data_IF_815049803523
#
_entry.id   IF_815049803523
#
_cell.length_a   1.000
_cell.length_b   1.000
_cell.length_c   1.000
_cell.angle_alpha   90.00
_cell.angle_beta   90.00
_cell.angle_gamma   90.00
#
_symmetry.space_group_name_H-M   'P 1'
#
loop_
_entity.id
_entity.type
_entity.pdbx_description
1 polymer ?
#
# COMPACT_ATOMS: atom_id res chain seq x y z
N UNK A 1 -37.56 -8.30 7.29
CA UNK A 1 -36.16 -7.91 8.10
C UNK A 1 -36.17 -7.35 9.73
N UNK A 2 -35.99 -8.54 10.27
CA UNK A 2 -36.23 -8.53 11.74
C UNK A 2 -34.79 -8.51 12.65
N UNK A 3 -34.54 -7.74 13.59
CA UNK A 3 -33.56 -7.95 14.43
C UNK A 3 -33.48 -7.36 16.20
N UNK A 4 -33.51 -8.11 16.80
CA UNK A 4 -33.68 -8.80 18.01
C UNK A 4 -32.66 -9.08 19.09
N UNK A 5 -31.93 -7.73 19.66
CA UNK A 5 -31.18 -7.20 20.77
C UNK A 5 -29.78 -7.80 20.24
N UNK A 6 -29.59 -7.75 18.69
CA UNK A 6 -28.58 -7.90 18.07
C UNK A 6 -27.33 -7.07 17.79
N UNK A 7 -26.29 -7.66 18.52
CA UNK A 7 -24.84 -7.30 18.22
C UNK A 7 -23.54 -7.50 18.13
N UNK A 8 -23.12 -6.90 16.81
CA UNK A 8 -22.14 -7.58 16.47
C UNK A 8 -20.68 -7.09 16.89
N UNK A 9 -19.55 -7.53 16.53
CA UNK A 9 -18.25 -6.99 16.48
C UNK A 9 -17.52 -6.83 15.48
N UNK A 10 -17.49 -5.45 14.93
CA UNK A 10 -16.85 -4.77 14.01
C UNK A 10 -15.24 -4.70 13.99
N UNK A 11 -14.99 -5.60 15.15
CA UNK A 11 -13.11 -5.24 15.51
C UNK A 11 -12.11 -5.25 14.05
N UNK A 12 -12.61 -6.52 12.81
CA UNK A 12 -12.19 -6.59 12.03
C UNK A 12 -12.17 -5.70 11.23
N UNK A 13 -12.86 -5.10 10.76
CA UNK A 13 -13.23 -3.75 9.97
C UNK A 13 -13.00 -2.28 10.62
N UNK A 14 -13.21 -2.16 11.66
CA UNK A 14 -12.84 -0.42 12.42
C UNK A 14 -11.79 -0.69 13.31
N UNK A 15 -11.61 -1.28 13.86
CA UNK A 15 -9.93 -1.95 15.12
C UNK A 15 -10.99 -1.66 16.45
N UNK A 16 -11.93 -1.00 16.48
CA UNK A 16 -12.39 -0.91 17.45
C UNK A 16 -13.42 -2.18 18.35
N UNK A 17 -12.89 -2.04 19.49
CA UNK A 17 -13.97 -3.59 20.20
C UNK A 17 -14.90 -3.72 21.10
N UNK A 18 -16.25 -2.19 20.89
CA UNK A 18 -17.36 -2.03 21.30
C UNK A 18 -17.71 -3.11 20.56
N UNK A 19 -18.87 -3.73 21.19
CA UNK A 19 -19.69 -4.07 20.29
C UNK A 19 -21.18 -3.32 19.69
N UNK A 20 -21.35 -3.09 18.13
CA UNK A 20 -22.40 -2.48 17.77
C UNK A 20 -23.55 -2.86 17.34
N UNK A 21 -24.63 -2.39 17.96
CA UNK A 21 -25.93 -2.72 18.10
C UNK A 21 -26.57 -2.93 16.52
N UNK A 22 -27.23 -3.69 16.29
CA UNK A 22 -27.78 -3.66 15.21
C UNK A 22 -29.11 -3.67 15.09
N UNK A 23 -30.19 -2.63 14.58
CA UNK A 23 -31.67 -2.50 14.36
C UNK A 23 -31.98 -2.75 13.16
N UNK A 24 -33.53 -3.05 12.91
CA UNK A 24 -34.02 -3.40 11.22
C UNK A 24 -34.39 -1.93 11.39
N UNK A 25 -34.63 -1.12 12.22
CA UNK A 25 -35.24 0.26 11.62
C UNK A 25 -34.36 1.02 10.76
N UNK A 26 -34.62 1.86 9.89
CA UNK A 26 -33.95 2.85 9.16
C UNK A 26 -33.99 4.38 9.99
N UNK A 27 -32.70 4.57 10.10
CA UNK A 27 -32.34 6.22 10.65
C UNK A 27 -33.37 7.02 9.27
N UNK A 28 -34.77 7.53 9.68
CA UNK A 28 -34.90 8.67 9.01
C UNK A 28 -34.28 9.76 8.54
N UNK A 29 -34.15 10.00 7.02
CA UNK A 29 -33.66 11.23 7.14
C UNK A 29 -33.99 12.33 7.37
N UNK A 30 -33.49 12.76 8.58
CA UNK A 30 -33.55 13.98 9.45
C UNK A 30 -33.82 15.26 8.19
N UNK A 31 -34.77 15.37 7.65
CA UNK A 31 -35.26 16.37 6.66
C UNK A 31 -35.10 17.61 7.25
N UNK A 32 -34.36 18.34 7.86
CA UNK A 32 -33.99 19.37 8.77
C UNK A 32 -34.53 20.66 7.83
N UNK A 33 -36.10 20.23 8.07
CA UNK A 33 -36.87 21.51 7.07
C UNK A 33 -36.38 22.94 7.66
N UNK A 34 -35.05 23.72 7.06
CA UNK A 34 -34.77 24.95 7.32
C UNK A 34 -36.30 25.42 6.93
N UNK A 35 -36.74 26.23 7.91
CA UNK A 35 -37.83 27.13 7.76
C UNK A 35 -37.26 28.93 7.47
N UNK A 36 -36.78 28.79 6.30
CA UNK A 36 -36.41 30.01 6.12
C UNK A 36 -37.53 30.89 5.75
N UNK A 37 -37.97 32.37 6.91
CA UNK A 37 -38.11 33.39 6.91
C UNK A 37 -37.60 34.79 6.84
N UNK A 38 -38.06 35.17 5.66
CA UNK A 38 -38.41 36.72 4.99
C UNK A 38 -36.84 37.57 4.87
N UNK A 39 -37.26 38.37 3.76
CA UNK A 39 -36.95 39.98 3.47
C UNK A 39 -35.61 40.11 3.32
N UNK A 40 -35.58 40.99 1.92
CA UNK A 40 -35.05 42.42 1.31
C UNK A 40 -34.11 42.06 0.12
N UNK A 41 -34.21 42.85 -1.00
CA UNK A 41 -33.77 42.78 -1.95
C UNK A 41 -32.91 43.47 -2.74
N UNK A 42 -32.29 43.71 -3.73
CA UNK A 42 -31.36 44.50 -4.54
C UNK A 42 -30.37 44.74 -4.39
N UNK A 43 -28.98 44.42 -4.53
CA UNK A 43 -28.53 45.50 -6.04
C UNK A 43 -27.23 44.96 -6.45
N UNK A 44 -27.22 44.14 -7.87
CA UNK A 44 -26.21 44.55 -8.67
C UNK A 44 -24.47 44.43 -8.90
N UNK A 45 -23.52 43.67 -9.24
CA UNK A 45 -23.66 43.53 -10.81
C UNK A 45 -22.17 42.91 -11.10
N UNK A 46 -22.75 41.82 -11.95
CA UNK A 46 -21.53 40.97 -13.17
C UNK A 46 -20.32 40.10 -12.33
N UNK A 47 -20.35 38.62 -12.72
CA UNK A 47 -20.26 38.70 -14.26
C UNK A 47 -20.24 36.99 -13.75
N UNK A 48 -20.46 36.27 -14.82
CA UNK A 48 -21.24 34.35 -15.28
C UNK A 48 -20.14 33.57 -13.74
N UNK A 49 -20.33 32.31 -13.66
CA UNK A 49 -21.65 31.72 -13.35
C UNK A 49 -21.87 31.19 -12.18
N UNK A 50 -23.42 30.95 -11.84
CA UNK A 50 -23.65 30.75 -10.12
C UNK A 50 -24.36 29.31 -10.42
N UNK A 51 -24.37 28.90 -8.45
CA UNK A 51 -24.83 27.64 -8.09
C UNK A 51 -24.11 26.34 -8.67
N UNK A 52 -23.02 25.86 -7.69
CA UNK A 52 -23.12 25.67 -6.38
C UNK A 52 -24.50 25.45 -5.79
N UNK A 53 -25.20 24.35 -6.64
CA UNK A 53 -25.67 23.42 -5.38
C UNK A 53 -25.18 22.86 -4.73
N UNK A 54 -24.44 23.58 -3.65
CA UNK A 54 -23.79 22.81 -2.34
C UNK A 54 -24.85 22.02 -2.12
N UNK A 55 -25.61 21.18 -2.52
CA UNK A 55 -25.80 19.57 -1.68
C UNK A 55 -24.00 19.05 -0.95
N UNK A 56 -24.23 19.84 -0.24
CA UNK A 56 -23.70 18.89 1.03
C UNK A 56 -24.01 17.80 1.14
N UNK A 57 -23.86 16.48 0.21
CA UNK A 57 -23.89 15.36 0.49
C UNK A 57 -23.21 15.32 1.76
N UNK A 58 -23.99 15.29 2.85
CA UNK A 58 -23.43 14.68 4.22
C UNK A 58 -23.37 13.28 3.29
N UNK A 59 -21.73 12.95 3.56
CA UNK A 59 -21.47 11.38 3.40
C UNK A 59 -21.61 10.61 4.62
N UNK A 60 -23.07 10.55 5.03
CA UNK A 60 -23.70 9.65 5.58
C UNK A 60 -22.41 8.21 5.55
N UNK A 61 -21.58 8.64 6.99
CA UNK A 61 -20.48 8.07 7.48
C UNK A 61 -21.41 6.47 7.45
N UNK A 62 -21.15 5.51 6.27
CA UNK A 62 -21.21 4.19 6.59
C UNK A 62 -21.56 3.39 7.65
N UNK A 63 -20.39 4.01 8.48
CA UNK A 63 -20.39 3.36 9.63
C UNK A 63 -20.98 3.37 11.36
N UNK A 64 -22.44 4.44 10.73
CA UNK A 64 -22.70 4.88 11.42
C UNK A 64 -24.85 4.69 11.29
N UNK A 65 -24.85 3.81 10.51
CA UNK A 65 -25.61 3.00 10.05
C UNK A 65 -26.43 1.68 10.43
N UNK A 66 -27.00 1.89 11.53
CA UNK A 66 -27.25 0.65 12.86
C UNK A 66 -28.30 -0.45 12.28
N UNK A 67 -28.44 -0.34 10.86
CA UNK A 67 -29.27 -1.21 9.82
C UNK A 67 -28.64 -2.08 9.53
N UNK A 68 -27.17 -1.98 9.02
CA UNK A 68 -26.57 -2.85 8.17
C UNK A 68 -25.55 -3.66 9.11
N UNK A 69 -25.44 -4.97 8.91
CA UNK A 69 -24.26 -6.00 9.47
C UNK A 69 -22.74 -6.37 7.74
N UNK A 70 -22.02 -6.82 8.03
CA UNK A 70 -21.09 -6.16 6.87
C UNK A 70 -20.19 -7.97 7.20
N UNK A 71 -19.83 -8.15 6.10
CA UNK A 71 -19.06 -9.20 6.51
C UNK A 71 -17.85 -9.32 7.02
N UNK A 72 -17.78 -10.35 7.50
CA UNK A 72 -16.54 -10.21 8.37
C UNK A 72 -16.36 -10.20 9.95
N UNK A 73 -17.85 -9.74 10.17
CA UNK A 73 -17.86 -9.92 12.18
C UNK A 73 -18.74 -10.48 12.74
N UNK A 74 -18.70 -10.58 13.58
CA UNK A 74 -19.15 -11.76 14.68
C UNK A 74 -20.31 -11.11 15.48
N UNK A 75 -21.45 -12.21 15.59
CA UNK A 75 -22.62 -11.73 16.04
C UNK A 75 -21.91 -12.32 17.59
N UNK A 76 -22.51 -11.10 18.48
CA UNK A 76 -21.98 -11.65 19.63
C UNK A 76 -22.98 -11.71 20.78
N UNK A 77 -24.34 -11.30 20.53
CA UNK A 77 -25.60 -11.52 20.87
C UNK A 77 -26.82 -11.50 19.99
N UNK A 78 -27.73 -12.07 20.53
CA UNK A 78 -29.46 -11.88 19.80
C UNK A 78 -29.33 -12.15 18.56
N UNK A 79 -30.59 -12.36 17.85
CA UNK A 79 -30.68 -12.78 16.30
C UNK A 79 -31.76 -11.78 15.12
N UNK A 80 -30.96 -11.99 14.26
CA UNK A 80 -31.71 -11.48 13.00
C UNK A 80 -31.87 -11.80 11.83
N UNK A 81 -32.47 -11.42 11.19
CA UNK A 81 -33.03 -11.60 9.75
C UNK A 81 -32.80 -10.43 9.10
N UNK A 82 -32.05 -10.33 7.53
CA UNK A 82 -31.70 -9.32 6.90
C UNK A 82 -31.65 -10.20 5.13
N UNK A 83 -31.83 -8.70 4.36
CA UNK A 83 -31.41 -9.22 3.06
C UNK A 83 -30.03 -9.46 2.29
N UNK A 84 -29.30 -9.77 2.24
CA UNK A 84 -28.01 -9.69 1.22
C UNK A 84 -27.94 -8.76 -0.34
N UNK A 85 -27.47 -7.81 0.16
CA UNK A 85 -27.19 -6.86 -0.72
C UNK A 85 -25.67 -6.93 -1.69
N UNK A 86 -24.88 -7.67 -0.77
CA UNK A 86 -23.31 -7.35 -1.56
C UNK A 86 -22.58 -9.02 -1.23
N UNK A 87 -22.05 -9.55 -1.63
CA UNK A 87 -21.22 -10.81 -1.46
C UNK A 87 -19.97 -10.72 -2.55
N UNK A 88 -19.26 -11.91 -1.69
CA UNK A 88 -17.62 -11.62 -2.20
C UNK A 88 -16.89 -10.24 -2.11
N UNK A 89 -16.25 -10.34 -3.35
CA UNK A 89 -15.49 -9.01 -3.26
C UNK A 89 -16.05 -7.40 -3.52
N UNK A 90 -17.93 -7.60 -3.94
CA UNK A 90 -18.43 -6.55 -3.91
C UNK A 90 -18.82 -5.85 -2.60
N UNK A 91 -19.01 -6.77 -1.21
CA UNK A 91 -18.85 -6.28 0.31
C UNK A 91 -17.88 -5.39 0.31
N UNK A 92 -17.91 -4.80 1.41
CA UNK A 92 -16.81 -3.63 2.28
C UNK A 92 -15.92 -4.52 2.26
N UNK A 93 -15.81 -5.29 2.83
CA UNK A 93 -14.23 -5.79 3.32
C UNK A 93 -14.23 -6.36 2.18
N UNK A 94 -14.43 -6.85 1.13
CA UNK A 94 -14.12 -8.07 -0.39
C UNK A 94 -13.16 -7.31 -0.44
N UNK A 95 -13.47 -5.30 -0.50
CA UNK A 95 -13.12 -4.32 -1.69
C UNK A 95 -11.52 -3.89 -0.44
N UNK A 96 -11.83 -3.92 0.78
CA UNK A 96 -10.42 -3.68 1.27
C UNK A 96 -9.95 -4.80 1.29
N UNK A 97 -9.89 -5.97 1.27
CA UNK A 97 -9.09 -7.01 1.22
C UNK A 97 -8.52 -6.98 -0.39
N UNK A 98 -9.06 -6.40 -1.38
CA UNK A 98 -8.90 -6.68 -2.90
C UNK A 98 -7.66 -5.63 -2.34
N UNK A 99 -7.86 -4.59 -1.95
CA UNK A 99 -7.23 -2.78 -1.98
C UNK A 99 -5.94 -3.68 -1.03
N UNK A 100 -5.78 -4.14 -0.34
CA UNK A 100 -4.06 -4.82 0.21
C UNK A 100 -3.90 -5.77 -0.18
N UNK A 101 -4.20 -6.51 -1.16
CA UNK A 101 -3.84 -7.52 -2.11
C UNK A 101 -3.27 -6.75 -3.49
N UNK A 102 -4.08 -6.04 -3.74
CA UNK A 102 -3.35 -5.16 -5.23
C UNK A 102 -2.49 -3.98 -5.44
N UNK A 103 -2.38 -3.98 -4.18
CA UNK A 103 -0.90 -2.84 -3.43
C UNK A 103 0.73 -3.63 -3.92
N UNK A 104 1.02 -3.61 -5.06
CA UNK A 104 2.66 -4.31 -5.30
C UNK A 104 3.37 -3.82 -3.95
N UNK A 105 4.01 -4.21 -3.49
CA UNK A 105 5.06 -4.04 -2.79
C UNK A 105 5.83 -2.92 -3.30
N UNK A 106 6.35 -1.76 -2.85
CA UNK A 106 7.97 -1.33 -3.43
C UNK A 106 9.19 -1.86 -3.39
N UNK A 107 9.92 -1.36 -3.87
CA UNK A 107 11.07 -1.99 -3.80
C UNK A 107 12.22 -1.49 -2.52
N UNK A 108 12.89 -2.31 -2.09
CA UNK A 108 13.58 -1.68 -0.91
C UNK A 108 14.63 -0.37 -1.48
N UNK A 109 15.29 0.40 -0.24
CA UNK A 109 15.95 1.48 -0.64
C UNK A 109 17.70 1.03 -1.32
N UNK A 110 18.11 -0.06 -0.60
CA UNK A 110 19.02 -0.91 -0.53
C UNK A 110 19.17 -1.68 -2.07
N UNK A 111 17.50 -2.26 -2.62
CA UNK A 111 17.71 -2.97 -3.82
C UNK A 111 18.00 -1.98 -4.78
N UNK A 112 17.31 -0.19 -4.73
CA UNK A 112 17.71 0.46 -5.73
C UNK A 112 19.00 0.55 -5.90
N UNK A 113 19.62 1.17 -4.51
CA UNK A 113 21.13 1.29 -4.54
C UNK A 113 22.03 0.31 -5.32
N UNK A 114 21.60 -0.88 -4.99
CA UNK A 114 22.39 -2.18 -5.71
C UNK A 114 22.15 -1.94 -7.42
N UNK A 115 21.50 -1.22 -7.52
CA UNK A 115 20.62 -1.30 -9.19
C UNK A 115 21.88 -0.25 -9.66
N UNK A 116 21.23 0.88 -9.27
CA UNK A 116 22.31 1.96 -9.38
C UNK A 116 24.07 1.39 -9.64
N UNK A 117 24.18 0.92 -8.61
CA UNK A 117 26.09 0.47 -8.30
C UNK A 117 26.28 -0.59 -9.75
N UNK A 118 25.50 -1.54 -9.71
CA UNK A 118 25.25 -2.20 -10.82
C UNK A 118 25.43 -1.62 -12.05
N UNK A 119 24.39 -1.01 -12.62
CA UNK A 119 24.25 0.28 -13.83
C UNK A 119 25.79 1.24 -13.98
N UNK A 120 26.19 1.59 -12.76
CA UNK A 120 27.51 2.47 -13.46
C UNK A 120 28.66 1.56 -13.34
N UNK A 121 28.44 0.52 -12.58
CA UNK A 121 30.19 -0.39 -12.99
C UNK A 121 29.93 -1.16 -14.03
N UNK A 122 28.74 -1.91 -14.78
CA UNK A 122 28.27 -1.98 -15.98
C UNK A 122 29.20 -0.91 -17.26
N UNK A 123 28.25 0.27 -16.89
CA UNK A 123 28.97 1.11 -17.76
C UNK A 123 30.54 1.49 -18.16
N UNK A 124 30.81 1.67 -16.77
CA UNK A 124 32.58 1.79 -16.79
C UNK A 124 33.20 0.63 -17.11
N UNK A 125 32.46 -0.76 -17.09
CA UNK A 125 33.34 -1.72 -17.22
C UNK A 125 33.36 -1.39 -18.90
N UNK A 126 32.15 -1.68 -19.68
CA UNK A 126 32.27 -1.77 -20.73
C UNK A 126 32.78 -0.35 -21.71
N UNK A 127 32.95 0.84 -21.10
CA UNK A 127 33.76 2.01 -21.66
C UNK A 127 35.67 1.51 -21.80
N UNK A 128 35.78 0.81 -20.62
CA UNK A 128 36.81 -0.06 -20.15
C UNK A 128 37.48 -1.14 -21.55
N UNK A 129 36.64 -2.06 -21.45
CA UNK A 129 36.54 -2.95 -22.07
C UNK A 129 36.58 -2.59 -23.82
N UNK A 130 35.63 -1.99 -24.36
CA UNK A 130 35.42 -1.35 -25.39
C UNK A 130 36.66 -0.36 -25.58
N UNK A 131 37.70 0.41 -25.03
CA UNK A 131 38.82 1.37 -25.13
C UNK A 131 40.38 0.40 -25.03
N UNK A 132 40.03 -0.90 -24.37
CA UNK A 132 41.14 -2.03 -24.40
C UNK A 132 41.32 -3.02 -25.88
N UNK A 133 39.84 -3.17 -26.53
CA UNK A 133 39.49 -3.47 -28.03
C UNK A 133 39.79 -2.48 -28.57
N UNK A 134 39.77 -1.46 -28.87
CA UNK A 134 39.83 -0.40 -29.59
C UNK A 134 41.66 -0.48 -29.64
N UNK A 135 42.23 -0.05 -29.03
CA UNK A 135 43.61 -0.36 -28.38
C UNK A 135 44.29 -2.05 -28.93
N UNK A 136 43.77 -2.79 -28.56
CA UNK A 136 43.97 -3.35 -29.57
C UNK A 136 43.82 -4.06 -30.83
N UNK A 137 43.02 -3.63 -31.71
CA UNK A 137 42.87 -3.40 -33.28
C UNK A 137 43.74 -2.92 -33.70
N UNK A 138 44.21 -1.04 -33.18
CA UNK A 138 45.22 -0.39 -33.68
C UNK A 138 46.51 -1.04 -33.71
N UNK A 139 46.66 -2.10 -32.44
CA UNK A 139 48.20 -2.77 -32.57
C UNK A 139 48.09 -3.77 -33.53
N UNK A 140 47.12 -3.91 -33.95
CA UNK A 140 46.80 -5.17 -35.28
C UNK A 140 46.98 -6.65 -34.37
N UNK A 141 46.25 -6.35 -33.43
CA UNK A 141 46.28 -8.15 -32.26
C UNK A 141 45.43 -8.69 -33.82
N UNK A 142 45.38 -9.98 -33.77
CA UNK A 142 44.32 -10.82 -34.33
C UNK A 142 42.83 -10.43 -34.01
N UNK A 143 41.82 -10.50 -34.72
CA UNK A 143 40.32 -10.57 -34.26
C UNK A 143 39.72 -11.62 -33.64
N UNK A 144 40.21 -12.20 -33.26
CA UNK A 144 39.70 -13.40 -32.53
C UNK A 144 40.99 -13.66 -30.90
N UNK A 145 41.77 -13.22 -31.27
CA UNK A 145 42.18 -12.78 -29.58
C UNK A 145 42.20 -11.40 -29.26
N UNK A 146 41.60 -10.04 -29.86
CA UNK A 146 40.86 -8.76 -29.15
C UNK A 146 39.83 -9.52 -28.60
N UNK A 147 38.63 -10.28 -29.41
CA UNK A 147 37.81 -11.53 -28.61
C UNK A 147 37.45 -11.88 -27.99
N UNK A 148 38.59 -12.85 -27.56
CA UNK A 148 38.56 -13.22 -26.46
C UNK A 148 39.13 -12.93 -25.09
N UNK A 149 40.12 -11.47 -25.08
CA UNK A 149 40.35 -10.75 -24.44
C UNK A 149 39.19 -9.97 -23.35
N UNK A 150 38.25 -9.39 -24.50
CA UNK A 150 37.53 -8.88 -24.47
C UNK A 150 35.97 -9.40 -23.83
N UNK A 151 35.95 -10.53 -23.94
CA UNK A 151 35.01 -11.60 -23.18
C UNK A 151 35.42 -12.31 -21.88
N UNK A 152 36.97 -12.28 -21.87
CA UNK A 152 37.17 -12.70 -20.95
C UNK A 152 37.07 -11.40 -19.53
N UNK A 153 37.80 -10.27 -20.03
CA UNK A 153 37.20 -8.84 -19.02
C UNK A 153 35.75 -8.67 -19.00
N UNK A 154 34.99 -8.65 -20.02
CA UNK A 154 33.37 -8.60 -19.32
C UNK A 154 33.15 -9.37 -18.67
N UNK A 155 33.10 -10.99 -18.70
CA UNK A 155 33.19 -11.80 -17.27
C UNK A 155 33.86 -11.80 -16.00
N UNK A 156 35.08 -10.68 -16.26
CA UNK A 156 35.59 -10.27 -14.95
C UNK A 156 35.06 -9.47 -14.36
N UNK A 157 34.04 -8.34 -14.95
CA UNK A 157 33.45 -7.39 -14.83
C UNK A 157 32.22 -7.44 -13.90
N UNK A 158 31.81 -8.95 -14.18
CA UNK A 158 30.62 -9.20 -13.53
C UNK A 158 30.37 -9.23 -12.28
N UNK A 159 29.34 -8.02 -11.54
CA UNK A 159 29.40 -7.92 -9.73
C UNK A 159 28.86 -9.43 -8.52
N UNK A 160 29.64 -10.75 -9.04
CA UNK A 160 28.80 -11.84 -8.55
C UNK A 160 28.82 -11.97 -7.28
N UNK A 161 29.78 -11.43 -6.45
CA UNK A 161 29.63 -11.08 -4.96
C UNK A 161 29.11 -10.16 -3.89
N UNK A 162 28.37 -9.29 -4.82
CA UNK A 162 27.70 -7.85 -4.26
C UNK A 162 26.63 -8.34 -4.00
N UNK A 163 25.45 -9.96 -4.72
CA UNK A 163 23.89 -9.79 -3.95
C UNK A 163 24.29 -10.97 -3.24
N UNK A 164 25.88 -11.73 -2.90
CA UNK A 164 25.88 -12.96 -1.68
C UNK A 164 26.66 -12.02 -0.52
N UNK A 165 27.16 -11.10 -0.58
CA UNK A 165 27.32 -10.09 0.56
C UNK A 165 25.89 -9.26 0.77
N UNK A 166 25.19 -9.21 0.30
CA UNK A 166 23.69 -8.34 0.53
C UNK A 166 22.90 -9.66 1.81
N UNK A 167 22.64 -10.41 1.02
CA UNK A 167 21.91 -11.63 1.60
C UNK A 167 22.51 -12.18 2.71
N UNK A 168 23.59 -12.04 2.60
CA UNK A 168 24.70 -12.54 4.19
C UNK A 168 24.48 -11.67 5.21
N UNK A 169 24.71 -10.24 4.77
CA UNK A 169 24.86 -8.75 5.77
C UNK A 169 23.08 -9.05 6.27
N UNK A 170 22.13 -9.04 5.47
CA UNK A 170 20.57 -8.89 5.76
C UNK A 170 20.44 -10.79 6.56
N UNK A 171 20.46 -11.47 6.80
CA UNK A 171 20.33 -12.45 7.02
C UNK A 171 21.18 -12.67 8.75
N UNK A 172 22.10 -11.79 8.89
CA UNK A 172 22.71 -11.85 9.80
C UNK A 172 21.92 -10.67 10.87
N UNK A 173 21.44 -9.46 10.29
CA UNK A 173 20.33 -8.35 10.51
C UNK A 173 18.78 -9.30 10.94
N UNK A 174 18.26 -10.23 10.25
CA UNK A 174 17.50 -10.91 10.75
C UNK A 174 17.50 -11.79 11.76
N UNK A 175 18.73 -12.62 11.89
CA UNK A 175 18.67 -13.40 13.00
C UNK A 175 19.04 -12.75 13.98
N UNK A 176 19.90 -11.70 14.70
CA UNK A 176 19.76 -10.92 15.44
C UNK A 176 18.12 -10.24 15.98
N UNK A 177 17.55 -9.71 14.72
CA UNK A 177 15.94 -9.65 15.66
C UNK A 177 15.05 -10.54 15.69
N UNK A 178 16.04 -11.51 15.62
CA UNK A 178 14.70 -13.18 15.87
C UNK A 178 15.39 -13.05 17.47
N UNK A 179 16.50 -13.13 17.76
CA UNK A 179 17.16 -13.11 19.15
C UNK A 179 16.24 -12.40 20.09
N UNK A 180 15.60 -11.31 19.61
CA UNK A 180 14.67 -9.96 20.20
C UNK A 180 13.50 -9.89 20.23
N UNK A 181 12.56 -11.40 19.90
CA UNK A 181 11.49 -11.74 19.32
C UNK A 181 10.87 -10.72 18.35
N UNK A 182 11.64 -10.55 17.52
CA UNK A 182 10.98 -9.33 16.49
C UNK A 182 11.37 -10.69 14.93
N UNK A 183 10.66 -11.40 14.42
CA UNK A 183 10.17 -12.51 13.45
C UNK A 183 10.17 -11.48 12.45
N UNK A 184 11.11 -11.79 11.43
CA UNK A 184 11.15 -10.79 9.91
C UNK A 184 10.52 -11.91 8.98
N UNK A 185 9.81 -11.96 8.75
CA UNK A 185 8.98 -12.68 7.11
C UNK A 185 9.94 -12.61 5.43
N UNK A 186 10.42 -11.04 5.77
CA UNK A 186 10.80 -11.11 4.29
C UNK A 186 12.26 -10.44 5.32
N UNK A 187 13.26 -10.43 4.43
CA UNK A 187 14.73 -10.34 4.59
C UNK A 187 14.79 -8.80 4.11
N UNK A 188 14.17 -8.53 2.65
CA UNK A 188 14.49 -6.97 2.34
C UNK A 188 13.66 -5.92 3.71
N UNK A 189 12.55 -6.76 4.48
CA UNK A 189 12.21 -5.94 5.99
C UNK A 189 12.90 -4.96 6.18
N UNK A 190 14.40 -5.96 6.62
CA UNK A 190 15.62 -5.69 7.37
C UNK A 190 15.52 -4.38 7.51
N UNK A 191 15.54 -4.40 6.00
CA UNK A 191 16.63 -2.76 5.33
C UNK A 191 15.39 -1.61 5.22
N UNK A 192 13.98 -2.13 5.41
CA UNK A 192 13.22 -0.94 4.97
C UNK A 192 12.90 -0.61 7.31
N UNK A 193 13.30 -1.57 7.39
CA UNK A 193 12.68 -0.93 8.96
C UNK A 193 14.03 -0.21 9.82
N UNK A 194 15.37 -0.42 8.66
CA UNK A 194 16.76 0.50 9.56
C UNK A 194 16.69 1.77 8.87
N UNK A 195 15.72 2.25 7.77
CA UNK A 195 15.97 3.31 6.92
C UNK A 195 14.29 4.43 7.38
N UNK A 196 13.49 3.43 7.84
CA UNK A 196 12.37 4.34 8.66
C UNK A 196 12.30 5.49 8.92
N UNK A 197 11.39 6.91 8.38
CA UNK A 197 11.49 7.61 8.93
C UNK A 197 10.31 8.15 9.74
N UNK A 198 9.33 7.60 9.14
CA UNK A 198 7.69 7.43 9.87
C UNK A 198 7.20 6.35 10.42
N UNK A 199 6.95 6.51 11.37
CA UNK A 199 6.03 4.47 11.97
C UNK A 199 4.58 5.51 12.18
N UNK A 200 3.76 4.30 11.00
CA UNK A 200 2.78 4.49 11.61
C UNK A 200 2.06 3.63 12.73
N UNK A 201 1.60 3.33 13.85
CA UNK A 201 1.12 2.43 14.78
C UNK A 201 -0.67 2.81 14.67
N UNK A 202 -0.92 1.48 14.03
CA UNK A 202 -2.49 1.52 15.14
C UNK A 202 -2.74 1.23 16.58
N UNK A 203 -3.84 1.90 16.62
CA UNK A 203 -3.81 2.48 17.79
C UNK A 203 -4.74 1.13 18.87
N UNK A 204 -4.91 0.22 18.22
CA UNK A 204 -6.18 -0.99 18.43
C UNK A 204 -5.03 -1.97 18.58
N UNK A 205 -4.91 -2.80 19.94
CA UNK A 205 -4.35 -4.11 20.02
C UNK A 205 -2.55 -3.29 20.90
N UNK A 206 -2.62 -2.54 20.92
CA UNK A 206 -1.49 -2.10 22.05
C UNK A 206 -1.78 -2.66 23.64
#
# INVERSE_FOLDING_TARGET
>A
VTASDLTIDESNLTGENEPVRITAETKSPLISAVKTNNIIPDTTWSSHSPNESGTSIISENPQNSTNIAFMGTLVRSGHGQGIVYATGGRTRFGKIAAAVTETESPRTPLQLSIDLLGSQLSQASFCIIALISLVGWLQGKGLLEIFTISISLAVAAIPEGLPIIVTVTLALGVHRMAKHNAIVRKMPSVETLGSVNVVCSDKTGK
#
